data_IF_685112845147
#
_entry.id   IF_685112845147
#
_cell.length_a   1.000
_cell.length_b   1.000
_cell.length_c   1.000
_cell.angle_alpha   90.00
_cell.angle_beta   90.00
_cell.angle_gamma   90.00
#
_symmetry.space_group_name_H-M   'P 1'
#
loop_
_entity.id
_entity.type
_entity.pdbx_description
1 polymer ?
#
# COMPACT_ATOMS: atom_id res chain seq x y z
N UNK A 1 -11.91 -3.03 -7.24
CA UNK A 1 -11.33 -4.06 -5.86
C UNK A 1 -12.83 -4.38 -4.97
N UNK A 2 -14.12 -3.48 -5.60
CA UNK A 2 -15.61 -3.55 -4.82
C UNK A 2 -16.16 -4.54 -5.49
N UNK A 3 -16.26 -5.19 -5.94
CA UNK A 3 -17.17 -6.55 -6.75
C UNK A 3 -16.10 -7.70 -7.10
N UNK A 4 -16.32 -8.70 -6.59
CA UNK A 4 -15.59 -9.81 -6.75
C UNK A 4 -14.80 -10.57 -5.30
N UNK A 5 -14.02 -11.65 -5.36
CA UNK A 5 -13.06 -11.92 -4.77
C UNK A 5 -12.03 -11.19 -5.00
N UNK A 6 -11.88 -10.53 -3.90
CA UNK A 6 -10.43 -10.04 -3.05
C UNK A 6 -8.91 -11.04 -3.13
N UNK A 7 -8.10 -11.38 -3.92
CA UNK A 7 -6.82 -11.64 -3.51
C UNK A 7 -5.61 -10.79 -3.10
N UNK A 8 -5.08 -11.47 -1.90
CA UNK A 8 -3.67 -10.80 -1.77
C UNK A 8 -2.85 -10.15 -2.85
N UNK A 9 -2.76 -10.96 -3.66
CA UNK A 9 -1.91 -10.24 -5.13
C UNK A 9 -2.47 -9.06 -5.68
N UNK A 10 -4.02 -9.34 -5.39
CA UNK A 10 -5.09 -8.17 -5.93
C UNK A 10 -5.12 -6.42 -4.84
N UNK A 11 -5.08 -7.24 -3.66
CA UNK A 11 -4.95 -5.69 -2.53
C UNK A 11 -3.59 -5.39 -3.02
N UNK A 12 -2.21 -6.25 -3.19
CA UNK A 12 -0.95 -5.70 -3.48
C UNK A 12 -0.65 -5.10 -4.49
N UNK A 13 -1.41 -5.01 -5.91
CA UNK A 13 -1.50 -4.61 -7.01
C UNK A 13 -2.08 -3.33 -6.74
N UNK A 14 -2.81 -2.83 -6.01
CA UNK A 14 -3.64 -1.43 -5.73
C UNK A 14 -2.57 -0.33 -5.23
N UNK A 15 -1.90 -0.86 -4.02
CA UNK A 15 -0.71 -0.45 -3.22
C UNK A 15 0.50 -0.03 -3.69
N UNK A 16 0.24 -1.11 -4.76
CA UNK A 16 1.78 -0.54 -5.69
C UNK A 16 1.53 -0.06 -6.80
N UNK A 17 0.19 0.33 -7.50
CA UNK A 17 -0.12 1.15 -8.70
C UNK A 17 0.57 2.32 -9.03
N UNK A 18 1.31 2.76 -9.51
CA UNK A 18 1.91 4.09 -9.70
C UNK A 18 2.35 4.70 -8.72
N UNK A 19 3.33 3.93 -7.82
CA UNK A 19 3.68 4.13 -6.13
C UNK A 19 5.00 5.57 -6.78
N UNK A 20 5.28 5.39 -8.43
CA UNK A 20 6.36 6.55 -8.43
C UNK A 20 5.55 7.84 -8.96
N UNK A 21 4.25 7.67 -9.31
CA UNK A 21 3.61 9.23 -8.86
C UNK A 21 2.80 9.53 -8.46
N UNK A 22 2.32 8.70 -7.58
CA UNK A 22 1.48 8.55 -6.35
C UNK A 22 1.87 8.80 -4.92
N UNK A 23 1.86 10.00 -4.22
CA UNK A 23 2.10 10.72 -3.03
C UNK A 23 1.39 9.57 -1.62
N UNK A 24 0.11 9.62 -1.73
CA UNK A 24 -0.90 9.42 -0.85
C UNK A 24 -1.86 8.80 -1.72
N UNK A 25 -2.23 7.40 -0.75
CA UNK A 25 -2.67 6.44 -0.84
C UNK A 25 -3.65 6.14 0.19
N UNK A 26 -5.20 6.59 0.31
CA UNK A 26 -5.98 6.37 0.88
C UNK A 26 -7.34 5.74 0.59
N UNK A 27 -7.54 4.20 1.96
CA UNK A 27 -7.34 3.42 1.89
C UNK A 27 -9.00 3.02 3.03
N UNK A 28 -10.22 2.80 2.22
CA UNK A 28 -11.09 2.66 3.31
C UNK A 28 -12.13 1.50 3.20
N UNK A 29 -11.18 -0.04 2.81
CA UNK A 29 -11.56 -1.17 2.48
C UNK A 29 -10.90 -2.04 3.69
N UNK A 30 -11.73 -2.94 4.13
CA UNK A 30 -10.94 -4.09 5.16
C UNK A 30 -11.84 -5.51 5.35
N UNK A 31 -11.44 -6.15 6.72
CA UNK A 31 -12.36 -7.39 6.67
C UNK A 31 -13.89 -6.92 7.24
N UNK A 32 -14.46 -7.52 7.40
CA UNK A 32 -16.22 -7.27 7.82
C UNK A 32 -15.93 -6.61 9.22
N UNK A 33 -16.77 -5.51 9.20
CA UNK A 33 -16.85 -5.07 10.41
C UNK A 33 -18.20 -5.92 11.70
N UNK A 34 -18.06 -7.24 11.18
CA UNK A 34 -18.85 -7.87 12.31
C UNK A 34 -18.15 -8.23 13.55
N UNK A 35 -17.28 -7.61 13.84
CA UNK A 35 -16.45 -7.93 15.34
C UNK A 35 -15.98 -9.39 15.48
N UNK A 36 -16.27 -9.71 14.44
CA UNK A 36 -15.83 -11.69 14.47
C UNK A 36 -15.10 -11.74 13.65
N UNK A 37 -14.89 -10.90 12.42
CA UNK A 37 -13.85 -11.11 11.58
C UNK A 37 -11.91 -10.75 11.59
N UNK A 38 -11.31 -11.31 11.78
CA UNK A 38 -10.23 -10.43 12.00
C UNK A 38 -9.44 -10.83 10.96
N UNK A 39 -9.05 -10.13 9.71
CA UNK A 39 -8.14 -10.43 8.62
C UNK A 39 -6.54 -8.84 9.00
N UNK A 40 -5.12 -9.97 8.35
CA UNK A 40 -4.11 -8.94 8.38
C UNK A 40 -3.65 -9.20 7.04
N UNK A 41 -3.13 -8.36 6.47
CA UNK A 41 -2.00 -7.88 5.55
C UNK A 41 -1.45 -9.50 4.79
N UNK A 42 -1.54 -10.01 3.81
CA UNK A 42 -1.47 -11.13 3.90
C UNK A 42 0.05 -11.00 2.98
N UNK A 43 0.64 -11.97 3.16
CA UNK A 43 2.56 -11.72 2.50
C UNK A 43 2.59 -11.10 1.23
N UNK A 44 1.91 -10.97 0.19
CA UNK A 44 2.23 -9.90 -0.94
C UNK A 44 1.98 -8.33 -0.99
N UNK A 45 0.51 -7.95 0.31
CA UNK A 45 0.44 -6.90 0.64
C UNK A 45 1.13 -6.37 2.01
N UNK A 46 1.99 -7.39 2.43
CA UNK A 46 3.04 -6.61 3.28
C UNK A 46 4.35 -6.32 3.32
N UNK A 47 4.77 -6.73 1.67
CA UNK A 47 6.23 -6.46 0.82
C UNK A 47 5.13 -4.85 -0.10
N UNK A 48 4.27 -5.25 -0.48
CA UNK A 48 3.77 -3.84 -1.23
C UNK A 48 4.54 -2.84 -0.08
N UNK A 49 3.82 -2.48 1.10
CA UNK A 49 3.85 -1.65 2.29
C UNK A 49 4.96 -1.37 2.37
N UNK A 50 6.26 -2.73 2.27
CA UNK A 50 7.60 -2.17 2.71
C UNK A 50 8.34 -1.71 1.58
N UNK A 51 7.56 -1.92 -0.18
CA UNK A 51 8.51 -1.42 -1.16
C UNK A 51 7.83 0.22 -1.20
N UNK A 52 6.67 0.58 -1.14
CA UNK A 52 6.18 1.92 -0.74
C UNK A 52 6.68 2.60 0.19
N UNK A 53 6.85 2.20 1.17
CA UNK A 53 7.66 3.36 2.48
C UNK A 53 9.03 3.19 1.87
N UNK A 54 9.65 2.27 1.48
CA UNK A 54 11.32 2.41 1.08
C UNK A 54 11.58 3.55 -0.35
N UNK A 55 10.51 3.45 -0.87
CA UNK A 55 10.84 3.52 -2.33
C UNK A 55 10.32 5.74 -2.12
N UNK A 56 9.79 5.71 -1.10
CA UNK A 56 8.98 7.58 -0.76
C UNK A 56 10.05 7.94 -0.23
N UNK A 57 10.90 6.90 0.88
CA UNK A 57 11.92 7.98 1.90
C UNK A 57 13.08 8.08 0.91
N UNK A 58 13.19 7.19 -0.57
CA UNK A 58 14.87 7.57 -0.80
C UNK A 58 14.17 8.73 -1.55
N UNK A 59 12.83 9.31 -2.25
CA UNK A 59 12.78 10.27 -3.10
C UNK A 59 13.10 11.43 -2.01
N UNK A 60 12.16 11.80 -0.84
CA UNK A 60 12.38 12.93 -0.19
C UNK A 60 13.32 12.62 0.43
N UNK A 61 14.56 12.02 1.23
CA UNK A 61 16.00 12.05 0.80
C UNK A 61 16.37 13.14 -0.47
N UNK A 62 16.73 12.41 -1.14
CA UNK A 62 16.98 12.77 -2.74
C UNK A 62 16.61 14.05 -2.81
N UNK A 63 15.20 14.67 -2.37
CA UNK A 63 14.90 15.79 -2.48
C UNK A 63 15.24 17.30 -1.40
N UNK A 64 15.51 16.76 -0.01
CA UNK A 64 16.57 17.09 1.47
C UNK A 64 18.16 17.40 0.55
N UNK A 65 18.49 16.62 -0.30
CA UNK A 65 19.91 17.08 -0.80
C UNK A 65 20.34 17.96 -1.66
N UNK A 66 19.59 18.43 -2.31
CA UNK A 66 19.08 19.41 -2.99
C UNK A 66 19.07 20.74 -2.48
N UNK A 67 18.85 20.94 -1.28
CA UNK A 67 19.17 22.56 -0.43
C UNK A 67 20.31 23.01 0.24
N UNK A 68 21.49 22.18 -0.28
CA UNK A 68 22.96 22.95 -0.18
C UNK A 68 23.59 23.06 -1.71
#
# INVERSE_FOLDING_TARGET
MLDGIVTDILEARSITYEASSVDIFSASWGPSDDGATIDLPRHYLQRAFIHGAVTVSLRTRSCIDWLH
#
